data_IF_794179555040
#
_entry.id   IF_794179555040
#
_cell.length_a   1.000
_cell.length_b   1.000
_cell.length_c   1.000
_cell.angle_alpha   90.00
_cell.angle_beta   90.00
_cell.angle_gamma   90.00
#
_symmetry.space_group_name_H-M   'P 1'
#
loop_
_entity.id
_entity.type
_entity.pdbx_description
1 polymer ?
#
# COMPACT_ATOMS: atom_id res chain seq x y z
N UNK A 1 -0.83 -21.48 -41.85
CA UNK A 1 0.25 -22.51 -41.22
C UNK A 1 1.67 -21.85 -40.65
N UNK A 2 2.44 -21.72 -41.73
CA UNK A 2 3.66 -21.75 -41.35
C UNK A 2 3.94 -20.44 -40.66
N UNK A 3 3.17 -19.31 -41.34
CA UNK A 3 3.19 -17.93 -40.72
C UNK A 3 3.31 -17.80 -39.02
N UNK A 4 2.15 -18.69 -38.78
CA UNK A 4 1.00 -18.69 -37.87
C UNK A 4 2.34 -19.45 -37.05
N UNK A 5 3.08 -20.48 -37.35
CA UNK A 5 3.75 -21.11 -36.36
C UNK A 5 5.10 -20.24 -35.90
N UNK A 6 5.79 -19.25 -37.12
CA UNK A 6 6.40 -18.35 -37.21
C UNK A 6 6.57 -17.42 -35.97
N UNK A 7 5.16 -16.95 -36.13
CA UNK A 7 4.65 -15.84 -35.14
C UNK A 7 4.94 -16.68 -33.54
N UNK A 8 4.38 -17.79 -33.44
CA UNK A 8 4.43 -18.20 -32.05
C UNK A 8 5.59 -18.14 -31.88
N UNK A 9 6.76 -18.85 -32.53
CA UNK A 9 7.81 -19.32 -31.99
C UNK A 9 8.56 -17.90 -31.60
N UNK A 10 8.79 -16.74 -32.37
CA UNK A 10 9.25 -15.37 -32.33
C UNK A 10 8.35 -14.66 -31.21
N UNK A 11 7.41 -15.28 -30.31
CA UNK A 11 6.52 -14.63 -29.07
C UNK A 11 7.24 -15.19 -28.27
N UNK A 12 7.00 -16.81 -27.73
CA UNK A 12 8.26 -17.27 -27.40
C UNK A 12 9.35 -17.38 -26.60
N UNK A 13 10.41 -16.85 -28.26
CA UNK A 13 11.95 -16.24 -27.89
C UNK A 13 11.28 -15.34 -27.09
N UNK A 14 10.81 -14.23 -27.67
CA UNK A 14 10.38 -12.68 -26.99
C UNK A 14 10.24 -12.85 -25.51
N UNK A 15 9.03 -13.68 -24.91
CA UNK A 15 8.68 -14.05 -24.02
C UNK A 15 10.26 -14.62 -22.89
N UNK A 16 10.92 -15.65 -23.46
CA UNK A 16 12.15 -16.17 -22.78
C UNK A 16 13.10 -14.65 -22.42
N UNK A 17 13.29 -14.29 -23.27
CA UNK A 17 14.54 -13.28 -23.19
C UNK A 17 13.67 -12.23 -22.31
N UNK A 18 12.64 -11.71 -21.98
CA UNK A 18 12.02 -10.63 -21.43
C UNK A 18 11.93 -11.37 -19.72
N UNK A 19 11.93 -12.95 -19.69
CA UNK A 19 12.02 -13.59 -18.33
C UNK A 19 13.44 -13.10 -17.85
N UNK A 20 14.35 -13.31 -18.85
CA UNK A 20 15.90 -13.52 -18.82
C UNK A 20 16.17 -12.12 -18.43
N UNK A 21 15.71 -11.19 -18.90
CA UNK A 21 15.82 -9.58 -19.01
C UNK A 21 15.33 -9.06 -17.35
N UNK A 22 13.46 -9.41 -17.27
CA UNK A 22 12.76 -9.16 -15.91
C UNK A 22 13.95 -9.25 -14.62
N UNK A 23 14.31 -10.69 -14.90
CA UNK A 23 15.10 -10.99 -13.72
C UNK A 23 16.81 -10.81 -13.48
N UNK A 24 17.05 -10.24 -14.74
CA UNK A 24 18.72 -9.32 -14.51
C UNK A 24 18.58 -8.17 -14.13
N UNK A 25 17.52 -7.64 -14.87
CA UNK A 25 18.13 -5.93 -14.39
C UNK A 25 16.88 -5.63 -13.51
N UNK A 26 15.68 -6.01 -12.98
CA UNK A 26 14.79 -5.18 -12.02
C UNK A 26 15.27 -5.31 -10.57
N UNK A 27 16.32 -6.12 -10.26
CA UNK A 27 16.85 -5.93 -8.35
C UNK A 27 18.13 -5.77 -8.44
N UNK A 28 18.46 -4.65 -8.46
CA UNK A 28 19.43 -3.56 -8.48
C UNK A 28 19.86 -3.94 -6.94
N UNK A 29 20.88 -4.70 -6.37
CA UNK A 29 21.47 -4.61 -5.25
C UNK A 29 21.93 -3.85 -5.07
N UNK A 30 22.23 -2.72 -5.73
CA UNK A 30 22.98 -1.46 -5.41
C UNK A 30 23.28 -0.53 -4.94
N UNK A 31 21.64 -0.44 -4.55
CA UNK A 31 20.99 0.67 -3.26
C UNK A 31 21.34 -0.08 -2.20
N UNK A 32 21.46 -1.21 -1.60
CA UNK A 32 21.75 -1.94 -0.60
C UNK A 32 23.21 -1.69 -0.44
N UNK A 33 24.12 -1.66 -1.47
CA UNK A 33 25.62 -1.63 -1.50
C UNK A 33 25.99 -0.49 -0.80
N UNK A 34 25.09 0.28 -1.97
CA UNK A 34 25.51 1.98 -1.56
C UNK A 34 25.36 2.61 0.00
N UNK A 35 24.33 1.92 0.79
CA UNK A 35 23.74 2.61 2.06
C UNK A 35 24.70 1.93 3.15
N UNK A 36 25.37 0.76 2.67
CA UNK A 36 26.44 0.01 3.58
C UNK A 36 27.66 -0.01 3.09
N UNK A 37 28.20 1.16 2.46
CA UNK A 37 29.25 1.93 1.54
C UNK A 37 29.38 3.30 2.96
N UNK A 38 28.29 3.73 2.87
CA UNK A 38 27.76 5.23 3.84
C UNK A 38 27.92 4.48 5.38
N UNK A 39 27.22 3.64 5.60
CA UNK A 39 27.56 2.91 7.28
C UNK A 39 28.94 2.58 7.59
N UNK A 40 29.98 1.87 6.43
CA UNK A 40 31.16 1.55 6.77
C UNK A 40 31.90 3.36 6.64
N UNK A 41 31.20 3.86 6.52
CA UNK A 41 32.18 5.56 6.66
C UNK A 41 32.11 6.08 8.35
N UNK A 42 30.38 5.75 8.90
CA UNK A 42 30.51 6.02 10.17
C UNK A 42 29.54 5.24 10.70
N UNK A 43 30.52 4.39 11.15
CA UNK A 43 29.79 3.03 12.01
C UNK A 43 28.92 3.21 13.17
N UNK A 44 27.53 3.19 13.25
CA UNK A 44 26.43 3.10 14.48
C UNK A 44 27.05 1.29 14.97
N UNK A 45 26.90 1.58 16.16
CA UNK A 45 26.75 0.16 17.24
C UNK A 45 25.41 -0.41 16.69
N UNK A 46 24.86 -0.87 15.88
CA UNK A 46 23.76 -0.98 14.90
C UNK A 46 23.59 -2.20 14.83
N UNK A 47 23.14 -3.54 15.73
CA UNK A 47 23.13 -4.88 15.29
C UNK A 47 22.59 -4.70 14.27
N UNK A 48 21.57 -4.59 13.62
CA UNK A 48 20.85 -4.82 12.47
C UNK A 48 21.92 -4.46 10.94
N UNK A 49 22.19 -3.40 11.16
CA UNK A 49 23.11 -2.57 10.32
C UNK A 49 24.42 -3.84 10.22
N UNK A 50 25.01 -3.97 11.38
CA UNK A 50 26.18 -5.30 11.30
C UNK A 50 25.58 -6.26 10.65
N UNK A 51 24.81 -6.94 10.80
CA UNK A 51 24.27 -8.27 10.17
C UNK A 51 23.86 -7.99 8.39
N UNK A 52 23.64 -6.99 8.05
CA UNK A 52 23.53 -6.75 7.03
C UNK A 52 24.19 -6.47 5.89
N UNK A 53 25.09 -5.45 6.49
CA UNK A 53 26.44 -4.83 5.74
C UNK A 53 27.90 -5.29 6.04
N UNK A 54 27.61 -6.05 6.92
CA UNK A 54 29.74 -6.64 7.42
C UNK A 54 29.26 -8.72 7.58
N UNK A 55 28.22 -9.03 7.96
CA UNK A 55 28.10 -10.17 8.06
C UNK A 55 26.92 -11.00 6.61
N UNK A 56 26.68 -9.90 6.10
CA UNK A 56 25.86 -10.84 4.99
C UNK A 56 24.71 -11.30 5.57
N UNK A 57 24.17 -11.63 6.84
CA UNK A 57 23.54 -12.60 7.18
C UNK A 57 21.60 -12.22 6.54
N UNK A 58 22.02 -12.34 5.00
CA UNK A 58 20.52 -11.96 4.62
C UNK A 58 20.50 -12.75 2.75
N UNK A 59 19.14 -13.39 2.91
CA UNK A 59 19.06 -13.95 1.31
C UNK A 59 17.98 -13.55 0.80
N UNK A 60 18.42 -12.99 -0.71
CA UNK A 60 16.70 -12.36 -0.97
C UNK A 60 16.21 -13.87 -1.99
N UNK A 61 15.01 -13.86 -1.28
CA UNK A 61 14.02 -14.84 -1.97
C UNK A 61 13.49 -14.39 -3.48
N UNK A 62 12.89 -12.86 -3.26
CA UNK A 62 11.84 -12.40 -4.42
C UNK A 62 11.89 -10.78 -4.33
N UNK A 63 11.73 -10.22 -5.35
CA UNK A 63 11.58 -8.85 -5.50
C UNK A 63 10.71 -8.20 -6.05
N UNK A 64 9.89 -7.45 -5.04
CA UNK A 64 8.43 -7.36 -5.43
C UNK A 64 8.17 -6.01 -6.04
N UNK A 65 9.28 -5.31 -5.60
CA UNK A 65 8.97 -3.55 -6.58
C UNK A 65 10.55 -2.93 -6.81
N UNK A 66 10.11 -2.93 -8.35
CA UNK A 66 11.65 -1.85 -8.88
C UNK A 66 11.06 -0.69 -9.21
N UNK A 67 9.72 -0.30 -8.94
CA UNK A 67 8.86 1.21 -9.55
C UNK A 67 9.30 2.16 -9.62
N UNK A 68 10.78 2.82 -8.83
CA UNK A 68 10.88 4.07 -8.87
C UNK A 68 12.97 3.90 -9.02
N UNK A 69 13.36 4.62 -9.17
CA UNK A 69 14.92 5.15 -9.24
C UNK A 69 15.17 5.38 -7.72
N UNK A 70 14.50 5.48 -6.76
CA UNK A 70 14.85 5.85 -5.51
C UNK A 70 14.28 4.76 -4.50
N UNK A 71 13.20 4.08 -4.62
CA UNK A 71 12.56 2.99 -3.61
C UNK A 71 12.83 1.44 -4.35
N UNK A 72 13.19 0.40 -3.52
CA UNK A 72 13.08 -0.98 -4.20
C UNK A 72 12.53 -1.82 -2.33
N UNK A 73 11.81 -2.37 -3.08
CA UNK A 73 11.50 -3.90 -2.22
C UNK A 73 11.85 -5.61 -2.61
N UNK A 74 12.24 -5.66 -1.45
CA UNK A 74 12.82 -7.00 -1.62
C UNK A 74 11.94 -7.68 -0.24
N UNK A 75 11.98 -9.15 -0.70
CA UNK A 75 11.40 -10.34 0.10
C UNK A 75 12.64 -11.13 0.60
N UNK A 76 13.03 -10.71 2.02
CA UNK A 76 14.52 -11.63 2.40
C UNK A 76 14.23 -12.41 3.33
N UNK A 77 15.03 -13.27 3.88
CA UNK A 77 15.18 -13.84 4.82
C UNK A 77 16.54 -13.57 5.82
N UNK A 78 16.78 -12.98 6.83
CA UNK A 78 17.27 -12.77 7.89
C UNK A 78 17.66 -13.00 9.15
N UNK A 79 18.47 -14.10 9.61
CA UNK A 79 18.77 -15.29 10.65
C UNK A 79 17.37 -16.37 10.84
N UNK A 80 17.01 -16.52 9.28
CA UNK A 80 16.20 -17.68 9.22
C UNK A 80 14.64 -17.08 9.20
N UNK A 81 14.28 -16.00 9.51
CA UNK A 81 13.13 -14.78 9.12
C UNK A 81 13.06 -14.41 8.04
N UNK A 82 11.29 -14.27 7.60
CA UNK A 82 11.28 -13.97 6.55
C UNK A 82 10.86 -12.51 6.84
N UNK A 83 11.43 -11.56 5.82
CA UNK A 83 11.33 -9.98 6.20
C UNK A 83 11.22 -9.27 4.86
N UNK A 84 10.32 -8.46 5.23
CA UNK A 84 10.43 -7.51 4.05
C UNK A 84 11.61 -6.28 3.87
N UNK A 85 12.34 -6.29 3.13
CA UNK A 85 13.56 -5.01 3.38
C UNK A 85 13.17 -3.93 2.35
N UNK A 86 12.77 -3.11 2.26
CA UNK A 86 13.16 -1.73 1.58
C UNK A 86 13.91 -1.01 1.82
N UNK A 87 14.05 -0.08 0.53
CA UNK A 87 14.71 1.12 0.80
C UNK A 87 14.46 2.35 0.14
N UNK A 88 14.80 3.71 1.03
CA UNK A 88 14.42 4.85 0.24
C UNK A 88 15.55 5.62 0.65
N UNK A 89 15.88 6.35 -0.91
CA UNK A 89 16.64 7.11 -1.49
C UNK A 89 16.77 8.31 -0.59
N UNK A 90 15.42 8.76 -0.37
CA UNK A 90 15.28 10.01 0.09
C UNK A 90 16.09 10.62 1.62
N UNK A 91 15.95 9.55 1.80
CA UNK A 91 17.25 9.62 3.20
C UNK A 91 17.92 9.94 2.99
N UNK A 92 18.95 9.46 2.18
CA UNK A 92 20.36 10.65 2.05
C UNK A 92 20.27 11.76 1.82
N UNK A 93 19.51 12.72 1.25
CA UNK A 93 18.99 13.75 1.04
C UNK A 93 19.12 14.22 2.27
N UNK A 94 18.11 13.85 3.36
CA UNK A 94 17.82 14.37 4.74
C UNK A 94 19.19 14.65 5.49
N UNK A 95 19.43 13.43 5.30
CA UNK A 95 21.05 13.35 6.33
C UNK A 95 21.90 14.49 5.89
N UNK A 96 22.30 14.64 4.85
CA UNK A 96 23.11 15.82 4.28
C UNK A 96 22.46 17.08 4.35
N UNK A 97 20.91 17.09 4.45
CA UNK A 97 20.53 18.53 4.79
C UNK A 97 20.54 18.73 6.51
N UNK A 98 20.24 17.59 7.39
CA UNK A 98 20.54 18.07 8.61
C UNK A 98 22.45 18.10 9.24
N UNK A 99 23.14 17.68 8.39
CA UNK A 99 24.75 17.39 8.66
C UNK A 99 25.08 19.07 7.99
N UNK A 100 24.84 19.67 7.24
CA UNK A 100 24.83 20.58 6.45
C UNK A 100 24.17 21.68 7.56
N UNK A 101 23.07 21.71 8.19
CA UNK A 101 22.74 22.37 9.44
C UNK A 101 24.05 22.19 10.53
N UNK A 102 24.81 22.76 10.37
CA UNK A 102 26.01 22.78 11.66
C UNK A 102 25.48 22.08 12.94
N UNK A 103 26.24 21.71 13.85
CA UNK A 103 26.01 20.78 15.26
C UNK A 103 25.77 21.53 15.98
N UNK A 104 24.36 21.49 16.63
CA UNK A 104 24.26 22.24 17.58
C UNK A 104 25.72 21.98 18.80
N UNK A 105 25.88 22.67 19.33
CA UNK A 105 26.94 22.75 20.91
C UNK A 105 26.13 22.24 22.10
N UNK A 106 25.00 21.61 21.59
CA UNK A 106 23.96 21.03 22.26
C UNK A 106 23.26 20.15 21.56
N UNK A 107 23.72 18.90 21.74
CA UNK A 107 22.43 18.20 20.82
C UNK A 107 21.05 17.79 21.60
N UNK A 108 19.68 17.81 21.68
CA UNK A 108 18.57 17.69 22.62
C UNK A 108 18.16 16.37 21.82
N UNK A 109 17.69 15.22 21.74
CA UNK A 109 17.13 14.07 20.82
C UNK A 109 15.84 14.75 21.24
N UNK A 110 15.30 15.18 22.77
CA UNK A 110 13.78 15.18 22.77
C UNK A 110 13.16 16.50 21.96
N UNK A 111 13.88 17.67 21.52
CA UNK A 111 13.60 18.62 20.87
C UNK A 111 13.50 18.13 19.63
N UNK A 112 14.61 17.48 19.09
CA UNK A 112 14.74 17.03 17.44
C UNK A 112 13.60 15.85 16.89
N UNK A 113 13.16 15.27 17.76
CA UNK A 113 12.49 14.13 17.63
C UNK A 113 10.69 14.77 17.84
N UNK A 114 10.71 16.43 18.81
CA UNK A 114 9.17 16.85 18.89
C UNK A 114 9.58 17.69 17.71
N UNK A 115 9.89 17.94 17.11
CA UNK A 115 9.74 18.98 15.81
C UNK A 115 9.48 18.05 14.53
N UNK A 116 10.36 16.71 14.42
CA UNK A 116 9.46 15.22 13.48
C UNK A 116 7.88 15.24 13.81
N UNK A 117 7.47 14.86 15.23
CA UNK A 117 6.36 14.77 15.41
C UNK A 117 5.23 15.73 15.17
N UNK A 118 6.07 17.16 15.21
CA UNK A 118 4.65 18.79 15.25
C UNK A 118 4.79 18.94 13.56
N UNK A 119 5.66 18.35 12.74
CA UNK A 119 5.48 18.19 11.27
C UNK A 119 3.97 17.64 10.70
N UNK A 120 4.18 16.49 11.83
CA UNK A 120 3.57 15.23 11.40
C UNK A 120 1.88 15.81 12.25
N UNK A 121 1.68 16.05 13.03
CA UNK A 121 0.21 16.20 13.97
C UNK A 121 -0.15 17.82 14.75
N UNK A 122 1.91 18.58 14.64
CA UNK A 122 1.04 19.97 14.96
C UNK A 122 1.39 19.63 16.70
N UNK A 123 1.93 20.93 16.82
CA UNK A 123 1.63 21.49 18.58
C UNK A 123 0.97 21.08 19.22
N UNK A 124 -0.20 20.95 18.89
CA UNK A 124 -1.33 20.85 19.89
C UNK A 124 -1.61 19.18 20.33
N UNK A 125 -0.74 18.13 20.08
CA UNK A 125 -0.75 17.05 20.56
C UNK A 125 -0.75 16.48 22.01
N UNK A 126 -2.31 16.38 23.02
CA UNK A 126 -1.42 15.92 24.26
C UNK A 126 -0.72 14.80 24.19
N UNK A 127 -1.07 13.34 23.85
CA UNK A 127 -0.54 12.10 23.53
C UNK A 127 1.22 12.14 22.91
N UNK A 128 1.86 13.53 21.97
CA UNK A 128 2.79 13.48 21.30
C UNK A 128 3.69 13.36 22.60
N UNK A 129 3.78 13.57 23.38
CA UNK A 129 5.16 13.62 24.34
C UNK A 129 5.16 11.79 24.52
N UNK A 130 4.57 10.73 24.39
CA UNK A 130 4.45 9.51 24.61
C UNK A 130 5.11 8.96 23.02
N UNK A 131 4.66 9.59 22.12
CA UNK A 131 5.30 9.23 21.16
C UNK A 131 7.13 9.95 20.91
N UNK A 132 7.17 10.91 21.51
CA UNK A 132 8.64 11.24 21.06
C UNK A 132 9.39 10.60 22.17
N UNK A 133 8.78 9.86 23.36
CA UNK A 133 9.54 8.63 23.77
C UNK A 133 10.14 7.32 23.24
N UNK A 134 8.78 6.51 22.94
CA UNK A 134 8.90 5.94 22.14
C UNK A 134 9.58 6.28 20.75
N UNK A 135 9.94 6.85 20.00
CA UNK A 135 10.68 7.08 19.01
C UNK A 135 12.53 7.85 19.15
N UNK A 136 12.93 8.40 20.90
CA UNK A 136 14.00 8.48 21.29
C UNK A 136 14.54 6.65 21.51
N UNK A 137 13.54 6.15 21.97
CA UNK A 137 13.83 4.57 22.20
C UNK A 137 14.18 3.56 20.92
N UNK A 138 13.53 3.80 20.10
CA UNK A 138 13.55 3.51 18.80
C UNK A 138 14.85 3.69 18.36
N UNK A 139 15.13 4.74 18.24
CA UNK A 139 16.11 5.65 17.75
C UNK A 139 17.51 4.96 18.63
N UNK A 140 17.79 4.81 19.97
CA UNK A 140 18.71 4.31 20.65
C UNK A 140 18.98 2.70 19.95
N UNK A 141 20.05 2.76 19.51
CA UNK A 141 19.85 1.59 18.52
C UNK A 141 21.33 0.82 19.24
N UNK A 142 21.79 0.78 19.82
CA UNK A 142 23.10 -0.19 20.74
C UNK A 142 22.46 -0.53 22.20
N UNK A 143 20.76 0.17 22.30
CA UNK A 143 20.30 0.07 23.78
C UNK A 143 20.96 0.11 24.93
N UNK A 144 22.06 1.41 25.12
CA UNK A 144 22.69 1.97 26.41
C UNK A 144 21.56 2.58 27.24
N UNK A 145 20.46 3.03 26.82
CA UNK A 145 19.47 3.95 27.23
C UNK A 145 19.79 4.96 26.78
N UNK A 146 20.45 5.88 26.35
CA UNK A 146 20.72 7.34 25.79
C UNK A 146 20.63 7.03 24.25
N UNK A 147 20.36 8.13 23.39
CA UNK A 147 20.18 8.37 22.38
C UNK A 147 21.13 9.14 21.69
N UNK A 148 22.30 8.76 21.13
CA UNK A 148 23.23 9.97 21.06
C UNK A 148 22.89 10.91 19.97
N UNK A 149 23.70 11.77 19.31
CA UNK A 149 23.41 12.78 18.20
C UNK A 149 23.56 11.84 16.42
N UNK A 150 24.40 11.11 16.65
CA UNK A 150 24.21 10.68 15.51
C UNK A 150 22.99 9.47 15.21
N UNK A 151 23.12 8.39 15.70
CA UNK A 151 22.06 7.96 16.49
C UNK A 151 20.78 8.27 15.82
N UNK A 152 20.20 9.80 17.01
CA UNK A 152 19.02 10.62 16.25
C UNK A 152 18.94 11.10 15.18
N UNK A 153 20.21 11.01 14.15
CA UNK A 153 20.43 12.39 13.02
C UNK A 153 19.89 11.20 11.51
N UNK A 154 20.38 9.64 12.32
CA UNK A 154 19.77 8.16 11.43
C UNK A 154 18.43 8.23 10.94
N UNK A 155 17.99 8.02 12.44
CA UNK A 155 16.53 7.29 13.10
C UNK A 155 16.04 8.38 12.45
N UNK A 156 16.66 9.96 12.82
CA UNK A 156 15.54 11.38 12.42
C UNK A 156 15.00 11.30 11.10
N UNK A 157 16.41 10.85 10.18
CA UNK A 157 16.45 11.42 8.92
C UNK A 157 15.62 10.21 8.37
N UNK A 158 15.44 8.90 8.82
CA UNK A 158 14.17 7.93 7.81
C UNK A 158 12.99 8.60 8.53
N UNK A 159 12.71 9.02 10.03
CA UNK A 159 11.36 9.14 10.17
C UNK A 159 10.43 10.48 9.19
N UNK A 160 12.05 11.41 8.48
CA UNK A 160 11.03 12.00 7.64
C UNK A 160 10.44 11.60 5.97
N UNK A 161 10.49 10.49 6.02
CA UNK A 161 10.02 9.88 4.94
C UNK A 161 8.22 9.60 5.61
N UNK A 162 7.28 9.72 4.36
CA UNK A 162 6.36 8.99 4.75
C UNK A 162 5.51 8.16 6.07
N UNK A 163 6.41 7.08 4.84
CA UNK A 163 5.84 5.56 5.48
C UNK A 163 6.64 5.23 7.24
N UNK A 164 8.02 5.34 6.81
CA UNK A 164 8.87 5.11 8.01
C UNK A 164 8.53 5.58 9.16
N UNK A 165 7.82 7.18 9.08
CA UNK A 165 7.30 7.66 10.41
C UNK A 165 6.05 6.70 11.08
N UNK A 166 5.08 6.61 9.80
CA UNK A 166 4.09 5.53 9.79
C UNK A 166 4.33 4.76 10.79
N UNK A 167 5.53 3.91 9.61
CA UNK A 167 5.41 2.29 10.91
C UNK A 167 6.00 2.65 11.98
N UNK A 168 6.77 3.63 12.50
CA UNK A 168 7.48 3.75 13.80
C UNK A 168 6.24 4.38 14.46
N UNK A 169 5.57 4.95 14.57
CA UNK A 169 4.60 5.60 15.22
C UNK A 169 3.49 4.96 15.37
N UNK A 170 2.56 3.62 14.63
CA UNK A 170 2.16 2.83 14.57
C UNK A 170 2.36 1.30 14.74
N UNK A 171 3.74 1.50 15.53
CA UNK A 171 4.84 0.18 15.57
C UNK A 171 4.16 -0.59 16.74
N UNK A 172 3.55 -1.92 16.57
CA UNK A 172 3.24 -2.88 17.35
C UNK A 172 1.64 -2.71 17.81
N UNK A 173 1.22 -2.25 16.45
CA UNK A 173 -0.30 -2.05 15.94
C UNK A 173 -0.57 -3.19 15.52
N UNK A 174 -2.01 -3.68 15.93
CA UNK A 174 -2.88 -4.96 15.04
C UNK A 174 -2.98 -5.26 13.68
N UNK A 175 -3.01 -3.24 13.13
CA UNK A 175 -3.53 -2.63 11.80
C UNK A 175 -2.15 -2.38 10.72
N UNK A 176 -1.39 -2.89 11.28
CA UNK A 176 -0.10 -2.18 10.40
C UNK A 176 1.47 -3.45 10.59
N UNK A 177 2.03 -3.27 9.58
CA UNK A 177 3.33 -4.29 9.70
C UNK A 177 4.28 -3.64 10.61
N UNK A 178 4.72 -4.30 11.38
CA UNK A 178 5.95 -3.46 12.06
C UNK A 178 6.96 -3.31 11.65
N UNK A 179 8.02 -2.73 12.42
CA UNK A 179 9.31 -2.16 11.83
C UNK A 179 9.79 -2.74 12.62
N UNK A 180 10.82 -4.10 12.05
CA UNK A 180 11.33 -4.87 12.79
C UNK A 180 13.40 -4.56 13.01
N UNK A 181 13.70 -3.21 11.89
CA UNK A 181 15.03 -2.72 12.11
C UNK A 181 14.90 -1.67 11.37
N UNK A 182 16.62 -0.93 11.06
CA UNK A 182 16.72 0.08 10.24
C UNK A 182 18.32 -0.10 10.35
N UNK A 183 18.60 0.33 9.02
CA UNK A 183 20.29 0.79 8.45
C UNK A 183 20.15 2.27 7.70
N UNK A 184 20.14 3.23 8.11
CA UNK A 184 20.08 4.11 7.25
C UNK A 184 18.89 4.14 6.39
N UNK A 185 19.16 4.25 5.03
CA UNK A 185 18.04 4.29 3.53
C UNK A 185 17.05 2.94 3.86
N UNK A 186 17.50 1.69 4.59
CA UNK A 186 17.41 0.63 4.48
C UNK A 186 16.58 0.31 6.04
N UNK A 187 15.30 -0.02 5.86
CA UNK A 187 14.31 -0.68 6.19
C UNK A 187 13.66 -1.58 6.86
N UNK A 188 13.87 -2.86 7.48
CA UNK A 188 13.38 -4.40 7.69
C UNK A 188 12.03 -4.09 7.91
N UNK A 189 10.90 -4.44 7.68
CA UNK A 189 9.13 -4.69 8.27
C UNK A 189 8.64 -6.05 7.92
N UNK A 190 7.57 -6.29 8.98
CA UNK A 190 7.21 -7.59 9.16
C UNK A 190 6.49 -7.97 7.88
N UNK A 191 6.82 -9.66 7.36
CA UNK A 191 6.40 -10.10 6.08
C UNK A 191 5.00 -10.48 6.12
N UNK A 192 4.15 -9.87 5.46
CA UNK A 192 2.51 -10.68 5.51
C UNK A 192 2.58 -11.66 4.43
N UNK A 193 1.78 -13.17 4.73
CA UNK A 193 1.56 -14.17 4.07
C UNK A 193 1.16 -14.00 2.84
N UNK A 194 0.45 -13.24 2.67
CA UNK A 194 -0.46 -13.06 1.31
C UNK A 194 -0.89 -11.76 1.39
N UNK A 195 -1.17 -11.18 -0.60
CA UNK A 195 -1.21 -9.81 -0.42
C UNK A 195 -2.98 -9.81 -0.75
N UNK A 196 -3.64 -9.02 -0.38
CA UNK A 196 -5.33 -9.02 -0.61
C UNK A 196 -5.74 -9.07 -2.35
N UNK A 197 -4.52 -8.64 -3.16
CA UNK A 197 -4.46 -9.26 -4.50
C UNK A 197 -4.93 -10.17 -4.92
N UNK A 198 -4.50 -11.39 -3.94
CA UNK A 198 -5.53 -12.60 -4.25
C UNK A 198 -6.76 -12.99 -4.57
N UNK A 199 -7.63 -11.92 -3.49
CA UNK A 199 -8.75 -11.92 -3.36
C UNK A 199 -9.81 -11.41 -4.53
N UNK A 200 -8.84 -10.91 -6.17
CA UNK A 200 -9.59 -9.93 -6.74
C UNK A 200 -8.95 -10.93 -7.98
N UNK A 201 -7.98 -11.42 -7.97
CA UNK A 201 -6.76 -11.33 -8.82
C UNK A 201 -7.50 -12.06 -10.61
N UNK A 202 -7.41 -11.24 -10.96
CA UNK A 202 -7.60 -11.03 -12.66
C UNK A 202 -6.83 -11.14 -13.30
N UNK A 203 -5.71 -9.68 -12.82
CA UNK A 203 -5.04 -8.67 -13.21
C UNK A 203 -3.61 -9.72 -14.20
N UNK A 204 -3.02 -9.78 -12.86
CA UNK A 204 -1.54 -10.70 -13.16
C UNK A 204 -1.13 -11.82 -14.30
N UNK A 205 -1.74 -12.22 -14.51
CA UNK A 205 -2.11 -13.63 -15.43
C UNK A 205 -2.21 -13.04 -16.85
N UNK A 206 -2.78 -11.25 -16.78
CA UNK A 206 -2.46 -10.72 -18.28
C UNK A 206 -0.94 -10.18 -18.78
N UNK A 207 -0.91 -9.57 -17.85
CA UNK A 207 0.49 -9.37 -18.12
C UNK A 207 1.67 -9.77 -18.16
N UNK A 208 1.51 -11.14 -17.11
CA UNK A 208 2.34 -12.17 -16.59
C UNK A 208 2.28 -13.33 -18.32
N UNK A 209 1.06 -13.52 -18.59
CA UNK A 209 0.89 -13.99 -19.74
C UNK A 209 1.49 -13.84 -21.25
N UNK A 210 1.18 -12.71 -21.48
CA UNK A 210 1.96 -11.79 -22.67
C UNK A 210 3.20 -10.90 -22.04
N UNK A 211 3.14 -11.02 -21.29
CA UNK A 211 5.10 -10.41 -20.73
C UNK A 211 5.20 -9.15 -21.09
N UNK A 212 3.76 -8.13 -21.27
CA UNK A 212 4.03 -7.04 -21.53
C UNK A 212 4.41 -5.75 -20.74
N UNK A 213 5.46 -5.40 -21.18
CA UNK A 213 6.05 -4.47 -20.35
C UNK A 213 5.12 -3.51 -20.10
N UNK A 214 5.63 -2.29 -18.50
CA UNK A 214 4.89 -0.80 -18.56
C UNK A 214 5.65 0.21 -19.43
N UNK A 215 6.71 -0.27 -20.18
CA UNK A 215 6.70 0.78 -21.36
C UNK A 215 6.09 0.37 -22.68
N UNK A 216 4.95 -0.21 -22.55
CA UNK A 216 3.98 -0.53 -24.17
C UNK A 216 3.65 0.42 -24.55
N UNK A 217 3.72 1.96 -24.10
CA UNK A 217 3.58 2.79 -25.28
C UNK A 217 3.82 2.52 -26.54
N UNK A 218 5.47 1.73 -26.85
CA UNK A 218 5.08 2.29 -28.18
C UNK A 218 4.39 0.74 -28.91
N UNK A 219 4.47 -0.31 -28.09
CA UNK A 219 3.83 -1.89 -28.43
C UNK A 219 2.06 -1.12 -28.71
N UNK A 220 1.51 -0.20 -27.63
CA UNK A 220 0.20 0.37 -27.68
C UNK A 220 -0.23 1.51 -29.08
N UNK A 221 1.01 1.71 -29.28
CA UNK A 221 0.75 2.87 -30.75
C UNK A 221 1.01 1.24 -32.35
N UNK A 222 1.73 0.37 -31.99
CA UNK A 222 1.67 -0.43 -32.99
C UNK A 222 0.29 -1.50 -33.21
N UNK A 223 0.18 -1.44 -31.70
CA UNK A 223 -1.41 -1.93 -31.52
C UNK A 223 -2.26 -1.41 -32.32
N UNK A 224 -2.42 0.34 -31.42
CA UNK A 224 -3.32 1.22 -32.17
C UNK A 224 -3.33 1.27 -33.39
N UNK A 225 -2.27 1.03 -34.47
CA UNK A 225 -2.27 1.11 -35.69
C UNK A 225 -2.98 -0.21 -36.29
N UNK A 226 -2.69 -1.01 -36.05
CA UNK A 226 -3.08 -2.74 -36.43
C UNK A 226 -4.52 -2.65 -36.24
N UNK A 227 -5.15 -2.66 -34.80
CA UNK A 227 -6.44 -2.50 -34.51
C UNK A 227 -7.36 -1.41 -34.38
N UNK A 228 -6.74 -0.67 -35.18
CA UNK A 228 -7.26 0.81 -35.53
C UNK A 228 -7.78 0.13 -36.79
N UNK A 229 -8.14 -0.57 -37.26
CA UNK A 229 -9.07 -1.04 -38.34
C UNK A 229 -9.83 -1.89 -38.10
N UNK A 230 -9.47 -2.60 -36.38
CA UNK A 230 -10.30 -3.29 -36.20
C UNK A 230 -11.50 -2.87 -34.57
N UNK A 231 -11.54 -1.19 -34.36
CA UNK A 231 -11.92 -0.77 -33.87
C UNK A 231 -13.33 -0.52 -33.32
N UNK A 232 -13.72 -1.45 -34.35
CA UNK A 232 -15.92 -1.61 -34.26
C UNK A 232 -15.84 -2.44 -33.24
N UNK A 233 -14.94 -3.02 -32.51
CA UNK A 233 -15.51 -4.22 -31.80
C UNK A 233 -14.49 -4.99 -30.51
N UNK A 234 -14.63 -3.57 -29.79
CA UNK A 234 -13.68 -3.85 -28.27
C UNK A 234 -14.20 -5.09 -27.47
N UNK A 235 -15.21 -4.93 -27.83
CA UNK A 235 -15.91 -6.34 -26.71
C UNK A 235 -15.31 -7.38 -26.86
N UNK A 236 -15.17 -8.15 -27.53
CA UNK A 236 -14.75 -9.44 -27.63
C UNK A 236 -13.02 -9.80 -26.81
N UNK A 237 -12.51 -9.08 -27.26
CA UNK A 237 -10.92 -8.65 -26.51
C UNK A 237 -10.86 -9.14 -24.82
N UNK A 238 -12.04 -7.97 -24.17
CA UNK A 238 -12.13 -8.25 -23.25
C UNK A 238 -13.12 -9.27 -22.32
N UNK A 239 -13.83 -9.80 -22.99
CA UNK A 239 -14.87 -11.18 -23.12
C UNK A 239 -14.04 -12.44 -23.14
N UNK A 240 -12.75 -12.83 -24.07
CA UNK A 240 -11.78 -12.91 -24.45
C UNK A 240 -11.01 -13.59 -23.52
N UNK A 241 -10.53 -12.29 -23.30
CA UNK A 241 -9.64 -12.50 -21.80
C UNK A 241 -9.86 -13.14 -20.30
N UNK A 242 -10.95 -12.35 -19.97
CA UNK A 242 -11.77 -13.17 -18.88
C UNK A 242 -11.94 -15.02 -19.16
N UNK A 243 -12.06 -15.37 -20.27
CA UNK A 243 -12.47 -16.60 -20.78
C UNK A 243 -11.28 -17.42 -20.63
N UNK A 244 -10.16 -17.15 -21.34
CA UNK A 244 -8.82 -17.40 -21.28
C UNK A 244 -8.30 -17.37 -19.88
N UNK A 245 -8.39 -16.23 -18.94
CA UNK A 245 -7.85 -16.49 -17.51
C UNK A 245 -8.85 -17.32 -16.96
N UNK A 246 -10.05 -17.56 -17.01
CA UNK A 246 -10.89 -18.41 -16.00
C UNK A 246 -10.55 -20.46 -16.53
N UNK A 247 -9.97 -20.11 -17.74
CA UNK A 247 -9.62 -21.74 -18.33
C UNK A 247 -8.44 -22.01 -17.34
N UNK A 248 -6.93 -20.81 -17.49
CA UNK A 248 -5.82 -21.07 -17.00
C UNK A 248 -5.60 -21.23 -15.69
N UNK A 249 -6.72 -20.59 -15.10
CA UNK A 249 -6.49 -20.82 -13.33
C UNK A 249 -7.23 -22.33 -12.56
N UNK A 250 -8.14 -22.52 -13.97
CA UNK A 250 -8.97 -23.90 -13.28
C UNK A 250 -7.91 -24.99 -13.91
N UNK A 251 -6.92 -24.66 -14.90
CA UNK A 251 -5.76 -25.63 -15.19
C UNK A 251 -4.29 -25.68 -13.92
N UNK A 252 -4.54 -24.72 -13.30
CA UNK A 252 -3.55 -24.58 -12.14
C UNK A 252 -4.00 -25.21 -11.03
N UNK A 253 -5.36 -25.21 -10.87
CA UNK A 253 -6.13 -25.66 -9.57
C UNK A 253 -5.68 -24.49 -8.49
N UNK A 254 -5.72 -23.27 -8.79
CA UNK A 254 -5.94 -21.82 -8.14
C UNK A 254 -7.21 -22.07 -7.28
N UNK A 255 -6.60 -22.44 -5.73
CA UNK A 255 -7.51 -22.07 -4.58
C UNK A 255 -7.85 -20.95 -5.35
N UNK A 256 -9.59 -20.98 -4.80
CA UNK A 256 -10.17 -19.40 -4.94
C UNK A 256 -11.13 -19.13 -3.55
N UNK A 257 -11.14 -18.11 -3.15
CA UNK A 257 -11.85 -17.42 -2.31
C UNK A 257 -13.15 -17.91 -1.55
N UNK A 258 -13.46 -18.61 -1.05
CA UNK A 258 -14.71 -18.71 -0.59
C UNK A 258 -15.66 -17.41 -0.44
N UNK A 259 -16.85 -17.51 0.11
CA UNK A 259 -17.45 -16.25 0.14
C UNK A 259 -17.38 -15.62 1.21
N UNK A 260 -17.40 -16.87 2.58
CA UNK A 260 -17.06 -17.00 3.88
C UNK A 260 -15.49 -16.09 4.27
N UNK A 261 -14.28 -16.43 3.26
CA UNK A 261 -13.21 -15.68 3.31
C UNK A 261 -13.29 -14.39 3.19
N UNK A 262 -13.84 -13.93 2.15
CA UNK A 262 -13.95 -12.96 1.36
C UNK A 262 -14.80 -11.61 2.20
N UNK A 263 -16.00 -12.12 3.26
CA UNK A 263 -16.55 -11.49 4.58
C UNK A 263 -15.50 -11.42 5.29
N UNK A 264 -14.76 -12.48 5.79
CA UNK A 264 -14.03 -12.36 7.06
C UNK A 264 -13.04 -11.32 6.63
N UNK A 265 -12.20 -10.95 5.30
CA UNK A 265 -11.54 -9.85 4.88
C UNK A 265 -12.11 -8.62 4.94
N UNK A 266 -13.56 -8.23 4.96
CA UNK A 266 -14.19 -7.40 5.21
C UNK A 266 -14.47 -6.88 6.47
N UNK A 267 -14.77 -7.85 7.28
CA UNK A 267 -14.62 -7.73 8.72
C UNK A 267 -13.16 -7.13 9.17
N UNK A 268 -12.12 -7.86 8.98
CA UNK A 268 -10.74 -7.56 9.43
C UNK A 268 -10.12 -6.15 8.83
N UNK A 269 -10.45 -5.72 7.08
CA UNK A 269 -10.72 -4.22 6.80
C UNK A 269 -11.08 -3.42 7.68
N UNK A 270 -11.76 -3.78 8.18
CA UNK A 270 -13.02 -2.52 8.91
C UNK A 270 -12.57 -2.36 10.60
N UNK A 271 -11.94 -3.63 10.96
CA UNK A 271 -11.71 -3.75 12.36
C UNK A 271 -9.77 -3.22 12.31
N UNK A 272 -9.24 -3.23 11.12
CA UNK A 272 -8.21 -2.75 10.99
C UNK A 272 -8.62 -1.15 10.52
N UNK A 273 -9.08 -0.61 9.97
CA UNK A 273 -10.18 1.05 10.44
C UNK A 273 -10.07 1.38 11.24
N UNK A 274 -10.83 1.15 11.99
CA UNK A 274 -11.52 0.55 13.50
C UNK A 274 -9.97 1.49 14.37
N UNK A 275 -9.10 0.56 14.03
CA UNK A 275 -7.63 0.59 15.00
C UNK A 275 -6.65 2.18 14.09
N UNK A 276 -7.13 2.42 12.79
CA UNK A 276 -6.27 3.04 12.31
C UNK A 276 -6.90 4.26 12.94
N UNK A 277 -8.25 5.02 12.67
CA UNK A 277 -8.75 6.12 13.33
C UNK A 277 -9.10 6.09 14.71
N UNK A 278 -8.60 5.00 15.47
CA UNK A 278 -8.24 5.48 16.91
C UNK A 278 -7.22 5.41 17.32
N UNK A 279 -6.50 5.91 16.41
CA UNK A 279 -4.89 6.01 16.90
C UNK A 279 -5.08 7.24 18.02
N UNK A 280 -3.92 6.63 18.85
CA UNK A 280 -3.65 7.55 20.06
C UNK A 280 -3.07 9.12 19.81
N UNK A 281 -1.95 9.12 19.09
CA UNK A 281 -1.27 10.22 18.44
C UNK A 281 -2.24 11.40 17.58
N UNK A 282 -3.09 11.06 17.20
CA UNK A 282 -3.56 11.97 16.22
C UNK A 282 -4.33 11.06 14.81
N UNK A 283 -5.37 11.58 14.39
CA UNK A 283 -6.31 10.97 13.17
C UNK A 283 -5.25 10.74 12.05
N UNK A 284 -5.66 9.80 11.53
CA UNK A 284 -4.77 9.83 10.37
C UNK A 284 -5.99 8.88 9.12
N UNK A 285 -5.73 9.82 8.08
CA UNK A 285 -6.14 9.03 6.58
C UNK A 285 -5.42 8.51 5.53
N UNK A 286 -6.01 7.18 5.21
CA UNK A 286 -5.57 6.26 4.02
C UNK A 286 -5.76 6.79 2.87
N UNK A 287 -4.19 6.87 1.94
CA UNK A 287 -5.14 7.75 0.60
C UNK A 287 -4.61 7.22 -0.75
N UNK A 288 -3.75 5.89 0.05
CA UNK A 288 -3.97 4.68 -1.59
C UNK A 288 -4.67 3.45 -1.16
N UNK A 289 -5.43 3.15 -1.20
CA UNK A 289 -6.73 2.50 -1.20
C UNK A 289 -6.91 1.43 -1.97
N UNK A 290 -5.79 0.37 -1.93
CA UNK A 290 -5.10 -0.49 -3.12
C UNK A 290 -5.43 -1.90 -2.35
N UNK A 291 -6.00 -2.99 -3.23
CA UNK A 291 -5.29 -4.22 -2.13
C UNK A 291 -4.30 -5.06 -2.23
N UNK A 292 -3.53 -4.37 -2.92
CA UNK A 292 -1.83 -4.84 -3.17
C UNK A 292 -1.47 -4.10 -1.92
N UNK A 293 -1.96 -2.97 -1.02
CA UNK A 293 -1.44 -2.24 -0.03
C UNK A 293 -1.81 -3.13 1.72
N UNK A 294 -2.49 -4.01 1.17
CA UNK A 294 -3.37 -4.90 2.44
C UNK A 294 -2.78 -6.51 2.52
N UNK A 295 -2.30 -6.75 3.54
CA UNK A 295 -2.03 -8.45 3.63
C UNK A 295 -2.75 -9.19 4.62
N UNK A 296 -2.69 -10.55 4.70
CA UNK A 296 -2.87 -11.30 6.11
C UNK A 296 -1.46 -11.88 6.60
N UNK A 297 -1.99 -11.87 7.73
CA UNK A 297 -1.16 -12.47 9.06
C UNK A 297 -1.46 -14.39 8.67
N UNK A 298 -2.49 -14.30 8.67
CA UNK A 298 -3.11 -15.23 8.92
C UNK A 298 -3.80 -16.08 7.43
N UNK A 299 -3.53 -16.74 6.86
CA UNK A 299 -3.72 -17.31 5.87
C UNK A 299 -5.20 -18.51 6.06
N UNK A 300 -5.23 -18.71 7.01
CA UNK A 300 -6.42 -19.85 7.04
C UNK A 300 -8.25 -18.99 7.97
N UNK A 301 -7.40 -18.24 8.36
CA UNK A 301 -9.14 -17.08 8.97
C UNK A 301 -9.48 -15.85 8.27
N UNK A 302 -8.17 -15.11 7.34
CA UNK A 302 -8.52 -14.23 6.77
C UNK A 302 -8.81 -12.75 7.21
N UNK A 303 -8.78 -12.99 8.67
CA UNK A 303 -9.40 -11.90 9.65
C UNK A 303 -8.30 -11.08 10.16
N UNK A 304 -7.07 -10.91 10.32
CA UNK A 304 -5.97 -10.28 10.78
C UNK A 304 -5.45 -9.78 9.42
N UNK A 305 -6.05 -8.40 9.26
CA UNK A 305 -5.81 -7.97 8.21
C UNK A 305 -4.57 -6.41 8.09
N UNK A 306 -3.72 -6.25 7.80
CA UNK A 306 -2.99 -5.50 8.09
C UNK A 306 -2.56 -4.64 7.20
N UNK A 307 -2.13 -3.16 6.82
CA UNK A 307 -1.88 -2.75 5.80
C UNK A 307 0.08 -2.55 5.92
N UNK A 308 0.52 -2.90 4.88
CA UNK A 308 1.87 -2.65 3.91
C UNK A 308 2.65 -2.28 3.38
N UNK A 309 1.42 -0.94 3.02
CA UNK A 309 2.24 0.31 2.34
C UNK A 309 1.68 1.08 3.51
N UNK A 310 2.21 1.81 3.45
CA UNK A 310 2.01 3.47 4.28
C UNK A 310 2.59 4.62 3.73
N UNK A 311 3.34 4.89 2.86
CA UNK A 311 3.94 5.38 1.66
C UNK A 311 2.19 6.98 1.70
N UNK A 312 1.68 6.77 1.62
CA UNK A 312 0.08 7.40 1.33
C UNK A 312 -0.91 7.59 2.63
N UNK A 313 -0.47 6.72 3.80
CA UNK A 313 -1.04 7.00 5.13
C UNK A 313 -0.54 8.37 6.08
N UNK A 314 -1.78 9.36 6.07
CA UNK A 314 -1.16 10.68 6.30
C UNK A 314 -2.25 11.11 8.11
N UNK A 315 -1.74 11.53 8.41
CA UNK A 315 -2.51 12.61 9.86
C UNK A 315 -2.93 13.46 8.91
N UNK A 316 -4.44 13.39 9.44
CA UNK A 316 -5.03 14.48 8.78
C UNK A 316 -5.64 15.87 8.42
N UNK A 317 -4.58 16.37 9.44
CA UNK A 317 -3.84 17.99 9.42
C UNK A 317 -3.59 18.17 8.09
N UNK A 318 -1.88 16.89 7.94
CA UNK A 318 -1.44 17.23 6.62
C UNK A 318 -2.20 16.70 5.12
N UNK A 319 -3.39 15.98 5.22
CA UNK A 319 -4.22 16.41 4.28
C UNK A 319 -5.08 17.35 3.76
N UNK A 320 -5.44 17.95 5.19
CA UNK A 320 -6.27 19.04 4.97
C UNK A 320 -5.80 20.40 4.60
N UNK A 321 -4.22 20.33 5.24
CA UNK A 321 -2.93 21.63 5.10
C UNK A 321 -2.81 21.28 3.45
N UNK A 322 -2.57 20.21 2.47
CA UNK A 322 -2.53 19.65 1.30
C UNK A 322 -3.58 20.38 0.44
N UNK A 323 -5.11 19.84 0.63
CA UNK A 323 -6.32 20.02 -0.13
C UNK A 323 -6.74 21.69 0.02
N UNK A 324 -6.42 22.19 0.95
CA UNK A 324 -6.32 23.37 1.51
C UNK A 324 -5.48 25.14 0.60
N UNK A 325 -4.64 24.10 0.34
CA UNK A 325 -3.98 25.05 -0.87
C UNK A 325 -4.41 25.31 -1.83
N UNK A 326 -5.68 24.67 -2.74
CA UNK A 326 -6.31 24.79 -3.21
C UNK A 326 -7.55 25.67 -3.38
N UNK A 327 -8.32 25.53 -1.87
CA UNK A 327 -8.78 26.55 -1.50
C UNK A 327 -9.96 27.47 -2.40
N UNK A 328 -11.37 27.83 -2.52
CA UNK A 328 -11.51 28.60 -3.62
C UNK A 328 -10.76 28.74 -5.07
N UNK A 329 -9.88 27.50 -5.16
CA UNK A 329 -9.84 27.43 -6.67
C UNK A 329 -11.01 27.04 -7.51
N UNK A 330 -11.45 27.80 -8.88
CA UNK A 330 -12.78 27.80 -9.68
C UNK A 330 -11.92 26.25 -10.07
N UNK A 331 -13.08 25.43 -9.90
CA UNK A 331 -12.84 24.07 -10.95
C UNK A 331 -13.95 24.10 -11.90
N UNK A 332 -13.88 23.03 -13.49
CA UNK A 332 -15.27 22.77 -13.78
C UNK A 332 -14.78 21.10 -13.71
N UNK A 333 -13.97 20.35 -13.57
CA UNK A 333 -13.74 19.27 -13.32
C UNK A 333 -12.72 18.70 -11.95
N UNK A 334 -13.35 17.70 -11.63
CA UNK A 334 -12.00 17.33 -10.04
C UNK A 334 -10.73 17.71 -10.76
N UNK A 335 -10.87 17.92 -11.85
CA UNK A 335 -8.95 17.23 -12.46
C UNK A 335 -8.65 18.94 -11.75
N UNK A 336 -9.26 19.89 -12.02
CA UNK A 336 -8.69 21.09 -11.90
C UNK A 336 -8.66 21.49 -10.59
N UNK A 337 -8.87 20.96 -9.47
CA UNK A 337 -8.81 21.17 -7.63
C UNK A 337 -7.56 20.12 -7.75
N UNK A 338 -7.01 19.64 -8.47
CA UNK A 338 -5.41 18.40 -8.13
C UNK A 338 -4.20 19.34 -8.42
N UNK A 339 -2.93 19.61 -7.98
CA UNK A 339 -1.98 20.30 -7.74
C UNK A 339 -0.94 20.33 -9.12
N UNK A 340 -0.22 20.96 -9.63
CA UNK A 340 0.96 21.05 -10.41
C UNK A 340 1.47 19.86 -10.87
N UNK A 341 1.67 18.85 -10.06
CA UNK A 341 2.32 17.41 -9.36
C UNK A 341 1.87 16.83 -9.18
N UNK A 342 0.41 16.44 -9.64
CA UNK A 342 -0.21 15.22 -9.44
C UNK A 342 -0.39 14.73 -10.97
N UNK A 343 0.04 13.25 -11.29
CA UNK A 343 0.31 12.97 -11.86
C UNK A 343 -1.14 12.23 -12.58
N UNK A 344 -1.70 12.94 -13.72
CA UNK A 344 -2.95 13.00 -14.44
C UNK A 344 -3.38 11.54 -14.91
N UNK A 345 -2.10 10.66 -14.69
CA UNK A 345 -2.38 9.16 -15.35
C UNK A 345 -3.23 8.30 -14.73
N UNK A 346 -3.72 8.26 -13.55
CA UNK A 346 -3.85 7.55 -12.17
C UNK A 346 -5.37 8.07 -12.51
N UNK A 347 -6.39 7.72 -13.02
CA UNK A 347 -7.75 8.31 -13.03
C UNK A 347 -8.62 7.83 -11.32
N UNK A 348 -8.01 7.07 -10.66
CA UNK A 348 -8.78 6.59 -9.57
C UNK A 348 -7.94 6.04 -8.02
N UNK A 349 -7.23 6.66 -7.80
CA UNK A 349 -6.12 5.93 -6.46
C UNK A 349 -6.09 6.38 -5.63
N UNK A 350 -7.21 7.68 -5.27
CA UNK A 350 -6.47 8.83 -3.87
C UNK A 350 -7.55 9.04 -3.70
N UNK A 351 -8.20 8.53 -2.55
CA UNK A 351 -8.89 8.30 -1.44
C UNK A 351 -8.79 10.14 -0.84
N UNK A 352 -7.37 10.59 -1.10
CA UNK A 352 -7.58 11.88 -0.09
C UNK A 352 -7.28 13.20 -1.19
N UNK A 353 -7.99 13.08 -2.58
CA UNK A 353 -7.86 13.92 -3.23
C UNK A 353 -9.15 15.22 -3.09
N UNK A 354 -9.25 16.66 -3.16
CA UNK A 354 -10.08 17.54 -3.15
C UNK A 354 -10.70 17.51 -4.70
N UNK A 355 -12.14 17.32 -4.57
CA UNK A 355 -12.99 17.32 -5.38
C UNK A 355 -13.86 18.99 -5.68
N UNK A 356 -14.34 19.00 -7.04
CA UNK A 356 -14.75 20.16 -7.43
C UNK A 356 -16.74 20.26 -6.94
N UNK A 357 -16.79 21.16 -5.79
CA UNK A 357 -17.84 20.92 -5.74
C UNK A 357 -18.85 21.86 -6.58
N UNK A 358 -20.39 22.00 -6.65
CA UNK A 358 -21.64 21.86 -7.32
C UNK A 358 -21.37 23.58 -7.41
N UNK A 359 -20.61 24.18 -6.04
CA UNK A 359 -20.35 25.81 -6.34
C UNK A 359 -19.66 26.11 -7.49
N UNK A 360 -18.88 25.40 -8.23
CA UNK A 360 -17.51 25.53 -9.00
C UNK A 360 -16.75 25.66 -8.40
N UNK A 361 -16.43 25.27 -7.30
CA UNK A 361 -14.87 25.42 -6.51
C UNK A 361 -14.47 24.49 -5.63
N UNK A 362 -13.32 24.17 -5.78
CA UNK A 362 -12.31 22.93 -4.96
C UNK A 362 -12.62 23.15 -3.68
N UNK A 363 -13.00 21.47 -2.62
CA UNK A 363 -13.15 21.43 -1.82
C UNK A 363 -12.20 21.66 -0.54
N UNK A 364 -12.68 21.93 0.37
CA UNK A 364 -11.86 22.09 1.77
C UNK A 364 -11.58 20.57 2.14
N UNK A 365 -11.90 19.34 1.85
CA UNK A 365 -12.06 17.91 2.46
C UNK A 365 -11.95 16.71 1.42
N UNK A 366 -11.61 15.77 1.17
CA UNK A 366 -12.31 14.50 0.83
C UNK A 366 -13.17 14.36 0.13
N UNK A 367 -13.22 14.09 -1.05
CA UNK A 367 -14.76 13.23 -1.34
C UNK A 367 -15.32 12.61 -0.82
N UNK A 368 -14.82 11.08 -0.77
CA UNK A 368 -15.34 10.26 0.51
C UNK A 368 -14.33 10.02 1.78
N UNK A 369 -14.89 9.64 2.26
CA UNK A 369 -14.71 8.84 3.94
C UNK A 369 -13.25 6.95 3.33
N UNK A 370 -12.33 6.86 3.93
CA UNK A 370 -11.78 5.74 4.02
C UNK A 370 -12.92 4.84 3.94
N UNK A 371 -14.47 4.54 4.97
CA UNK A 371 -14.76 3.50 4.90
C UNK A 371 -16.13 3.47 3.54
N UNK A 372 -15.87 4.87 2.93
CA UNK A 372 -16.56 5.06 1.84
C UNK A 372 -16.01 4.35 0.67
N UNK A 373 -14.79 5.21 0.29
CA UNK A 373 -13.99 4.25 -0.87
C UNK A 373 -13.94 2.58 -0.89
N UNK A 374 -13.66 2.14 1.02
CA UNK A 374 -13.40 0.51 1.18
C UNK A 374 -14.84 0.40 0.48
N UNK A 375 -15.77 0.39 0.47
CA UNK A 375 -17.21 -0.36 0.55
C UNK A 375 -17.56 0.38 -0.98
N UNK A 376 -17.43 1.49 -1.68
CA UNK A 376 -17.52 1.85 -2.72
C UNK A 376 -16.39 0.32 -4.35
N UNK A 377 -15.44 0.48 -3.64
CA UNK A 377 -14.44 -0.05 -4.63
C UNK A 377 -13.74 -1.39 -4.15
N UNK A 378 -12.96 -1.29 -3.18
CA UNK A 378 -12.29 -2.58 -2.44
C UNK A 378 -13.47 -3.62 -2.17
N UNK A 379 -14.49 -3.16 -1.39
CA UNK A 379 -15.07 -4.04 -1.03
C UNK A 379 -16.40 -4.86 -2.20
N UNK A 380 -16.96 -4.17 -3.16
CA UNK A 380 -17.26 -3.97 -3.84
C UNK A 380 -16.62 -5.31 -4.76
N UNK A 381 -15.18 -4.86 -5.45
CA UNK A 381 -14.56 -5.64 -5.90
C UNK A 381 -14.41 -7.36 -5.40
N UNK A 382 -13.91 -7.28 -4.16
CA UNK A 382 -13.81 -8.96 -3.64
C UNK A 382 -15.54 -9.36 -3.45
N UNK A 383 -16.59 -8.92 -3.70
CA UNK A 383 -17.48 -9.76 -3.33
C UNK A 383 -18.09 -9.64 -4.90
N UNK A 384 -17.74 -8.79 -5.82
CA UNK A 384 -18.82 -9.06 -7.12
C UNK A 384 -17.80 -9.32 -8.10
N UNK A 385 -16.66 -9.54 -8.12
CA UNK A 385 -15.34 -9.58 -9.34
C UNK A 385 -16.31 -11.17 -9.88
N UNK A 386 -16.29 -10.63 -11.48
CA UNK A 386 -16.97 -11.58 -12.17
C UNK A 386 -16.22 -12.40 -12.66
N UNK A 387 -15.08 -12.66 -12.59
CA UNK A 387 -13.93 -14.16 -12.85
C UNK A 387 -14.10 -14.63 -11.07
N UNK A 388 -14.15 -14.00 -10.36
CA UNK A 388 -14.16 -14.97 -8.90
C UNK A 388 -15.56 -15.51 -8.41
N UNK A 389 -16.45 -14.96 -9.03
CA UNK A 389 -18.11 -15.19 -9.20
C UNK A 389 -18.08 -16.37 -10.00
N UNK A 390 -17.17 -16.68 -11.40
CA UNK A 390 -17.25 -17.59 -12.12
C UNK A 390 -16.82 -18.92 -12.02
N UNK A 391 -15.65 -18.55 -11.04
CA UNK A 391 -14.87 -19.57 -10.63
C UNK A 391 -14.57 -20.45 -9.36
N UNK A 392 -15.98 -19.88 -8.59
CA UNK A 392 -16.03 -20.11 -7.53
C UNK A 392 -17.35 -21.14 -7.06
N UNK A 393 -17.10 -22.15 -6.49
CA UNK A 393 -18.29 -23.62 -6.51
C UNK A 393 -19.20 -23.03 -6.05
N UNK A 394 -19.22 -21.89 -5.15
CA UNK A 394 -20.50 -21.63 -4.27
C UNK A 394 -21.42 -20.44 -4.90
N UNK A 395 -21.95 -21.38 -5.56
CA UNK A 395 -23.43 -19.68 -6.02
C UNK A 395 -23.83 -18.84 -4.68
N UNK A 396 -23.46 -17.88 -4.93
CA UNK A 396 -24.13 -17.08 -3.92
C UNK A 396 -26.11 -16.70 -3.76
N UNK A 397 -26.35 -16.91 -2.88
CA UNK A 397 -27.76 -16.85 -3.11
C UNK A 397 -28.19 -15.21 -3.22
N UNK A 398 -29.57 -15.57 -4.14
CA UNK A 398 -29.69 -14.01 -4.12
C UNK A 398 -29.69 -13.25 -3.22
N UNK A 399 -30.70 -13.46 -2.29
CA UNK A 399 -30.98 -13.41 -0.97
C UNK A 399 -29.58 -12.56 -0.53
N UNK A 400 -28.53 -13.24 -0.19
CA UNK A 400 -27.46 -12.80 0.62
C UNK A 400 -26.61 -11.46 -0.74
N UNK A 401 -26.87 -11.97 -1.65
CA UNK A 401 -26.03 -11.20 -2.98
C UNK A 401 -26.80 -9.74 -2.85
N UNK A 402 -28.06 -9.30 -2.74
CA UNK A 402 -28.77 -8.37 -2.15
C UNK A 402 -28.48 -7.59 -1.22
N UNK A 403 -28.67 -8.42 -0.07
CA UNK A 403 -28.13 -7.88 1.23
C UNK A 403 -26.58 -7.32 1.61
N UNK A 404 -26.09 -8.23 0.49
CA UNK A 404 -24.42 -7.47 0.77
C UNK A 404 -24.01 -5.77 -0.24
N UNK A 405 -25.12 -6.35 -1.36
CA UNK A 405 -25.15 -5.00 -1.78
C UNK A 405 -25.62 -3.88 -1.50
N UNK A 406 -26.94 -4.17 -1.01
CA UNK A 406 -27.10 -2.76 -0.27
C UNK A 406 -26.43 -2.07 1.35
N UNK A 407 -26.00 -3.22 1.73
CA UNK A 407 -24.82 -2.74 3.02
C UNK A 407 -23.77 -1.96 2.01
N UNK A 408 -23.15 -2.30 1.14
CA UNK A 408 -22.26 -1.59 0.35
C UNK A 408 -22.53 -0.19 -0.12
N UNK A 409 -24.03 -0.22 -0.89
CA UNK A 409 -24.71 0.97 -1.20
C UNK A 409 -24.89 1.70 -0.39
N UNK A 410 -25.13 1.55 1.12
CA UNK A 410 -25.64 2.55 1.96
C UNK A 410 -24.12 2.86 2.73
N UNK A 411 -23.36 1.89 2.90
CA UNK A 411 -21.76 2.37 3.51
C UNK A 411 -21.01 3.41 2.37
N UNK A 412 -21.12 3.28 1.18
CA UNK A 412 -20.40 4.36 0.37
C UNK A 412 -20.85 5.91 0.35
N UNK A 413 -22.22 6.30 0.70
CA UNK A 413 -23.07 6.99 1.12
C UNK A 413 -21.96 7.77 2.05
N UNK A 414 -21.32 6.47 3.09
CA UNK A 414 -20.75 7.38 4.74
C UNK A 414 -19.46 8.73 4.00
N UNK A 415 -20.03 9.66 3.77
CA UNK A 415 -18.96 11.03 3.11
C UNK A 415 -18.98 11.96 4.46
N UNK A 416 -20.02 11.70 5.02
CA UNK A 416 -19.81 13.05 6.66
C UNK A 416 -19.53 12.27 7.65
N UNK A 417 -18.26 12.54 8.71
CA UNK A 417 -18.62 12.56 9.78
C UNK A 417 -17.77 14.14 10.67
N UNK A 418 -18.44 14.39 11.55
CA UNK A 418 -18.26 15.49 12.32
C UNK A 418 -17.02 15.54 13.65
N UNK A 419 -17.38 13.92 14.55
CA UNK A 419 -16.23 13.34 15.38
C UNK A 419 -15.70 12.15 15.01
N UNK A 420 -14.68 11.79 15.52
CA UNK A 420 -13.96 10.42 15.33
C UNK A 420 -15.25 9.71 16.09
N UNK A 421 -15.59 9.36 16.92
CA UNK A 421 -16.86 8.86 17.59
C UNK A 421 -18.12 8.26 16.92
N UNK A 422 -18.71 9.47 16.00
CA UNK A 422 -19.78 9.27 14.67
C UNK A 422 -18.34 8.71 13.75
N UNK A 423 -17.84 8.40 13.55
CA UNK A 423 -16.81 7.84 12.34
C UNK A 423 -16.75 6.25 13.11
N UNK A 424 -16.31 6.22 14.17
CA UNK A 424 -16.31 4.48 14.69
C UNK A 424 -17.28 4.18 15.23
N UNK A 425 -18.71 4.89 15.14
CA UNK A 425 -19.88 3.89 15.04
C UNK A 425 -20.49 3.67 13.88
N UNK A 426 -19.76 4.22 13.08
CA UNK A 426 -20.23 4.21 11.13
C UNK A 426 -19.79 3.13 10.90
N UNK A 427 -18.47 2.52 11.43
CA UNK A 427 -17.28 1.71 11.21
C UNK A 427 -17.98 0.42 12.06
N UNK A 428 -18.28 0.63 13.03
CA UNK A 428 -19.30 -0.45 13.84
C UNK A 428 -20.70 -1.41 13.37
N UNK A 429 -21.43 -0.07 12.95
CA UNK A 429 -22.71 -0.37 11.98
C UNK A 429 -22.20 -1.11 10.92
N UNK A 430 -21.32 -0.60 10.09
CA UNK A 430 -21.15 -1.23 8.73
C UNK A 430 -20.86 -2.65 9.09
N UNK A 431 -19.67 -3.06 9.78
CA UNK A 431 -18.71 -4.35 10.81
C UNK A 431 -19.97 -4.90 11.08
N UNK A 432 -21.32 -5.16 12.40
CA UNK A 432 -22.19 -5.64 12.80
C UNK A 432 -23.21 -6.28 11.58
N UNK A 433 -23.60 -5.02 10.39
CA UNK A 433 -24.30 -5.62 9.07
C UNK A 433 -23.78 -6.75 7.90
N UNK A 434 -22.32 -6.65 8.38
CA UNK A 434 -21.43 -7.63 7.86
C UNK A 434 -21.50 -9.53 8.83
N UNK A 435 -21.35 -8.63 9.87
CA UNK A 435 -21.35 -10.10 11.03
C UNK A 435 -22.70 -10.70 10.65
N UNK A 436 -23.95 -10.21 10.47
CA UNK A 436 -24.98 -10.57 10.19
C UNK A 436 -25.17 -11.65 8.82
N UNK A 437 -24.22 -11.36 7.45
CA UNK A 437 -24.37 -11.88 6.88
C UNK A 437 -23.66 -13.14 7.13
N UNK A 438 -22.35 -13.10 7.87
CA UNK A 438 -21.52 -14.34 8.26
C UNK A 438 -22.53 -15.82 9.04
N UNK A 439 -23.72 -15.06 9.46
CA UNK A 439 -24.62 -15.87 10.30
C UNK A 439 -25.35 -16.54 9.37
N UNK A 440 -26.11 -15.86 8.48
CA UNK A 440 -26.94 -16.11 7.33
C UNK A 440 -26.16 -17.30 6.50
N UNK A 441 -25.15 -16.82 6.17
CA UNK A 441 -23.86 -18.33 5.40
C UNK A 441 -23.63 -19.30 6.16
N UNK A 442 -23.79 -19.22 7.54
CA UNK A 442 -23.77 -20.19 8.55
C UNK A 442 -24.83 -21.66 8.49
N UNK A 443 -25.90 -20.65 8.33
CA UNK A 443 -27.61 -21.26 8.07
C UNK A 443 -27.86 -21.69 7.04
N UNK A 444 -27.25 -21.26 6.11
CA UNK A 444 -27.79 -22.00 4.35
C UNK A 444 -26.68 -23.38 4.46
N UNK A 445 -25.73 -23.12 4.86
CA UNK A 445 -25.23 -24.79 5.18
C UNK A 445 -25.32 -25.68 5.22
N UNK A 446 -27.23 -25.46 6.88
CA UNK A 446 -27.36 -26.72 7.10
C UNK A 446 -28.86 -26.71 6.60
#
# INVERSE_FOLDING_TARGET
>A
MKLYILFISVAVVAWICQIWYNNYTKCSTSLIYKTCEEYKKSPLNNSFCHSICIENDFTIEECISSTTFNKSVFAVKINDHNTILKVNMQWFNHVKNYLAMKPLAIFNATAFFRDIVSNYFGNNCSECKGLVQKLIIMADSDKNGNTSQTEAIWFGSLLLTQETFMLAAMNESRSTVNLNGYCGALYAVEKVHISSSYLVDTSKAFTDFWGLPEFAEPIESFFKDILGELRNNYTWFETLHEYIYIFIKRLRQDKVPSLQQRIQFILGSLEMLSSLVSFQYGEVMWCDILYENIGFTNTEKFSSVKLTDLDEVFSVRKVFQNVSKNDNKKCATNTDCLGENYDVGLYYQHACSPYCQNTSLCSHRPQKSNLGYLCDTLFFDVIFNPVVMALSEQVMSNRIGSTIYWILNDCAKSVEWKTIGEYLASIGTVHAKFRNVTIMLDMDKN
#
